data_IF_369109874860
#
_entry.id   IF_369109874860
#
_cell.length_a   1.000
_cell.length_b   1.000
_cell.length_c   1.000
_cell.angle_alpha   90.00
_cell.angle_beta   90.00
_cell.angle_gamma   90.00
#
_symmetry.space_group_name_H-M   'P 1'
#
loop_
_entity.id
_entity.type
_entity.pdbx_description
1 polymer ?
#
# COMPACT_ATOMS: atom_id res chain seq x y z
N UNK A 1 20.18 9.12 18.80
CA UNK A 1 19.49 8.51 17.83
C UNK A 1 18.83 9.57 16.75
N UNK A 2 19.68 10.31 15.44
CA UNK A 2 18.73 11.24 14.89
C UNK A 2 17.36 10.91 14.84
N UNK A 3 16.25 11.95 15.23
CA UNK A 3 14.68 11.45 15.47
C UNK A 3 14.17 12.57 14.37
N UNK A 4 14.87 13.03 13.23
CA UNK A 4 14.27 13.53 11.89
C UNK A 4 14.10 12.95 11.11
N UNK A 5 12.81 12.87 10.84
CA UNK A 5 12.00 12.20 9.60
C UNK A 5 11.47 13.37 8.98
N UNK A 6 11.50 12.91 7.27
CA UNK A 6 10.59 13.74 6.26
C UNK A 6 9.46 12.52 5.57
N UNK A 7 8.11 13.00 5.86
CA UNK A 7 7.25 12.25 5.57
C UNK A 7 6.55 12.85 4.31
N UNK A 8 7.04 12.07 2.82
CA UNK A 8 6.72 12.56 1.78
C UNK A 8 5.03 11.90 0.99
N UNK A 9 4.16 12.54 1.30
CA UNK A 9 2.97 11.77 1.12
C UNK A 9 2.45 12.13 2.43
N UNK A 10 1.24 13.15 3.04
CA UNK A 10 1.23 12.97 4.00
C UNK A 10 -0.46 12.70 4.08
N UNK A 11 -0.99 11.68 3.51
CA UNK A 11 -2.36 10.96 3.15
C UNK A 11 -2.84 10.15 3.95
N UNK A 12 -3.33 9.43 4.18
CA UNK A 12 -3.86 8.21 4.81
C UNK A 12 -3.08 7.29 5.69
N UNK A 13 -1.66 7.26 4.56
CA UNK A 13 -0.79 6.44 5.17
C UNK A 13 0.34 7.15 6.03
N UNK A 14 0.72 8.21 4.95
CA UNK A 14 2.01 8.96 5.95
C UNK A 14 1.72 9.77 6.59
N UNK A 15 0.28 10.30 6.79
CA UNK A 15 -0.40 10.86 7.42
C UNK A 15 -0.37 10.79 9.19
N UNK A 16 -0.67 9.03 8.90
CA UNK A 16 -1.04 8.22 9.89
C UNK A 16 -0.20 7.84 10.57
N UNK A 17 1.02 7.41 10.02
CA UNK A 17 2.54 7.08 10.38
C UNK A 17 3.14 8.12 11.21
N UNK A 18 3.41 9.12 10.34
CA UNK A 18 4.14 10.37 10.84
C UNK A 18 3.37 11.12 11.86
N UNK A 19 1.73 10.97 12.44
CA UNK A 19 1.45 11.88 13.70
C UNK A 19 1.71 10.81 14.42
N UNK A 20 1.67 9.31 14.77
CA UNK A 20 2.18 8.77 15.82
C UNK A 20 3.38 8.99 16.11
N UNK A 21 4.56 9.11 15.21
CA UNK A 21 5.95 9.24 15.51
C UNK A 21 5.82 11.10 16.07
N UNK A 22 5.40 11.83 15.52
CA UNK A 22 5.36 12.80 16.37
C UNK A 22 5.08 13.03 17.93
N UNK A 23 3.58 12.49 17.99
CA UNK A 23 3.20 12.24 18.82
C UNK A 23 4.21 11.67 19.99
N UNK A 24 5.10 10.39 19.30
CA UNK A 24 6.09 9.83 20.26
C UNK A 24 7.57 10.58 20.46
N UNK A 25 7.28 12.30 20.07
CA UNK A 25 8.53 12.63 20.05
C UNK A 25 9.52 12.79 18.92
N UNK A 26 9.34 12.51 17.93
CA UNK A 26 10.58 12.26 16.59
C UNK A 26 10.19 14.11 15.92
N UNK A 27 10.99 14.22 15.44
CA UNK A 27 11.01 15.78 14.51
C UNK A 27 10.53 15.31 13.06
N UNK A 28 9.13 14.94 13.21
CA UNK A 28 8.43 15.06 12.05
C UNK A 28 8.06 16.31 11.34
N UNK A 29 8.70 16.37 9.84
CA UNK A 29 8.62 17.10 8.65
C UNK A 29 7.48 16.00 7.45
N UNK A 30 5.80 16.79 7.57
CA UNK A 30 5.68 16.65 6.41
C UNK A 30 5.55 17.25 5.42
N UNK A 31 5.18 16.38 4.13
CA UNK A 31 4.79 16.83 2.94
C UNK A 31 4.16 16.50 1.99
N UNK A 32 3.26 17.32 1.60
CA UNK A 32 1.94 16.92 0.59
C UNK A 32 1.29 17.92 -0.35
N UNK A 33 0.84 17.38 -1.51
CA UNK A 33 0.52 18.22 -2.81
C UNK A 33 -0.91 19.34 -2.81
N UNK A 34 -1.45 18.92 -1.46
CA UNK A 34 -3.04 19.21 -1.12
C UNK A 34 -2.41 20.26 -0.20
N UNK A 35 -1.98 21.44 -0.92
CA UNK A 35 -2.15 22.90 0.43
C UNK A 35 -3.07 23.10 1.21
N UNK A 36 -4.40 22.93 1.27
CA UNK A 36 -5.32 22.88 2.66
C UNK A 36 -4.79 22.05 3.29
N UNK A 37 -4.60 20.51 3.17
CA UNK A 37 -4.10 19.79 3.94
C UNK A 37 -2.43 19.81 4.72
N UNK A 38 -1.66 20.41 3.79
CA UNK A 38 -0.89 21.22 4.63
C UNK A 38 -0.93 22.14 5.50
N UNK A 39 -1.83 23.15 5.37
CA UNK A 39 -2.18 24.10 6.07
C UNK A 39 -2.95 23.71 7.37
N UNK A 40 -3.48 22.48 6.83
CA UNK A 40 -4.43 22.30 8.38
C UNK A 40 -3.23 21.42 9.03
N UNK A 41 -2.04 20.54 8.70
CA UNK A 41 -1.19 20.05 9.71
C UNK A 41 -0.23 21.05 10.42
N UNK A 42 -0.20 22.06 9.46
CA UNK A 42 0.94 22.96 10.33
C UNK A 42 0.04 23.69 11.29
N UNK A 43 -0.96 24.21 11.30
CA UNK A 43 -2.07 24.96 12.06
C UNK A 43 -1.96 24.36 13.30
N UNK A 44 -1.65 24.97 14.49
CA UNK A 44 -1.86 24.41 16.22
C UNK A 44 -3.13 24.53 16.37
N UNK A 45 -4.02 25.72 15.57
CA UNK A 45 -5.87 25.33 16.39
C UNK A 45 -6.38 24.26 15.22
N UNK A 46 -5.55 24.07 14.14
CA UNK A 46 -6.62 22.58 13.40
C UNK A 46 -5.74 21.17 13.48
N UNK A 47 -4.52 21.14 13.19
CA UNK A 47 -3.65 19.93 13.16
C UNK A 47 -4.23 19.17 12.45
N UNK A 48 -3.24 18.17 12.38
CA UNK A 48 -3.79 16.60 12.21
C UNK A 48 -4.80 15.51 12.86
N UNK A 49 -5.96 15.28 12.23
CA UNK A 49 -6.24 14.32 13.18
C UNK A 49 -6.56 12.81 12.82
N UNK A 50 -6.09 12.20 13.76
CA UNK A 50 -5.92 10.83 13.29
C UNK A 50 -7.11 10.41 14.53
N UNK A 51 -8.46 10.01 13.27
CA UNK A 51 -9.69 9.43 14.31
C UNK A 51 -9.82 8.16 14.24
N UNK A 52 -11.02 7.40 14.69
CA UNK A 52 -11.53 6.20 14.44
C UNK A 52 -11.35 5.05 15.38
N UNK A 53 -11.31 3.35 15.71
CA UNK A 53 -11.66 2.67 16.23
C UNK A 53 -10.61 2.34 16.89
N UNK A 54 -9.15 2.35 16.58
CA UNK A 54 -7.50 2.41 16.91
C UNK A 54 -7.23 3.28 17.70
N UNK A 55 -7.67 4.69 17.55
CA UNK A 55 -7.04 5.91 18.43
C UNK A 55 -8.12 7.11 17.72
N UNK A 56 -8.04 8.06 18.75
CA UNK A 56 -8.47 9.66 18.74
C UNK A 56 -7.61 10.85 19.13
N UNK A 57 -6.55 11.21 18.48
CA UNK A 57 -5.84 12.30 18.99
C UNK A 57 -5.24 13.53 17.44
N UNK A 58 -4.69 14.25 17.84
CA UNK A 58 -4.72 15.75 16.92
C UNK A 58 -2.83 15.46 17.52
N UNK A 59 -2.30 16.14 16.08
CA UNK A 59 -1.40 16.99 16.09
C UNK A 59 -0.97 17.95 15.33
N UNK A 60 0.04 18.51 15.72
CA UNK A 60 0.63 19.87 14.68
C UNK A 60 2.01 19.35 14.37
N UNK A 61 2.90 20.13 13.12
CA UNK A 61 4.01 20.07 13.14
C UNK A 61 4.14 20.96 11.72
N UNK A 62 5.92 20.56 11.23
CA UNK A 62 6.31 21.62 10.09
C UNK A 62 5.37 20.83 8.80
N UNK A 63 4.89 21.28 7.96
CA UNK A 63 4.35 21.24 6.67
C UNK A 63 4.25 21.69 5.57
N UNK A 64 4.53 21.39 4.34
CA UNK A 64 5.11 22.01 3.58
C UNK A 64 4.66 21.34 1.93
N UNK A 65 4.61 21.91 1.11
CA UNK A 65 4.03 21.42 -0.50
C UNK A 65 5.19 20.70 -0.71
N UNK A 66 5.54 20.33 -1.89
CA UNK A 66 6.73 19.85 -2.63
C UNK A 66 8.07 20.90 -2.71
N UNK A 67 7.15 22.24 -3.38
CA UNK A 67 7.92 23.84 -3.77
C UNK A 67 8.23 24.65 -2.48
N UNK A 68 7.88 24.38 -1.43
CA UNK A 68 7.87 24.88 -0.53
C UNK A 68 9.17 24.11 0.68
N UNK A 69 8.98 23.05 0.48
CA UNK A 69 10.17 22.31 1.45
C UNK A 69 11.67 22.14 1.24
N UNK A 70 12.43 22.26 2.40
CA UNK A 70 14.10 22.86 2.40
C UNK A 70 14.33 22.31 3.28
N UNK A 71 15.69 21.68 2.98
CA UNK A 71 16.22 20.66 4.09
C UNK A 71 16.73 19.79 3.34
N UNK A 72 17.49 18.79 4.17
CA UNK A 72 18.17 17.79 3.71
C UNK A 72 17.61 16.81 5.03
N UNK A 73 17.24 15.60 5.07
CA UNK A 73 16.70 14.42 6.01
C UNK A 73 17.54 13.24 5.49
N UNK A 74 17.85 12.51 6.81
CA UNK A 74 18.69 11.11 6.72
C UNK A 74 17.66 10.18 6.31
N UNK A 75 16.60 10.15 7.00
CA UNK A 75 15.18 9.34 6.98
C UNK A 75 14.44 10.27 5.89
N UNK A 76 13.36 9.53 4.64
CA UNK A 76 12.74 9.96 4.02
C UNK A 76 11.19 9.05 4.30
N UNK A 77 10.26 8.73 4.32
CA UNK A 77 9.26 8.06 4.22
C UNK A 77 8.59 8.55 2.79
N UNK A 78 8.31 7.50 1.76
CA UNK A 78 7.66 7.95 0.62
C UNK A 78 6.45 6.84 0.82
N UNK A 79 5.38 7.85 0.50
CA UNK A 79 3.94 7.00 1.23
C UNK A 79 2.66 7.80 0.31
N UNK A 80 3.46 8.37 -1.03
CA UNK A 80 2.61 9.11 -2.14
C UNK A 80 1.76 7.69 -2.60
N UNK A 81 1.17 8.06 -3.31
CA UNK A 81 0.05 6.80 -4.08
C UNK A 81 1.14 6.76 -5.04
N UNK A 82 0.70 4.92 -5.71
CA UNK A 82 1.92 4.58 -6.31
C UNK A 82 2.06 4.94 -8.09
N UNK A 83 1.18 5.40 -8.59
CA UNK A 83 1.50 6.31 -10.09
C UNK A 83 2.29 7.87 -9.64
N UNK A 84 2.33 8.12 -8.45
CA UNK A 84 3.25 9.01 -8.34
C UNK A 84 4.34 8.84 -7.24
N UNK A 85 4.95 8.11 -7.61
CA UNK A 85 6.53 7.11 -7.27
C UNK A 85 7.73 8.02 -7.96
N UNK A 86 7.55 7.72 -9.84
CA UNK A 86 8.51 8.35 -9.99
C UNK A 86 8.63 9.86 -9.81
N UNK A 87 8.04 10.76 -9.91
CA UNK A 87 7.94 12.14 -9.87
C UNK A 87 8.46 12.50 -8.80
N UNK A 88 7.75 11.66 -7.28
CA UNK A 88 8.29 11.97 -5.69
C UNK A 88 9.17 11.97 -5.68
N UNK A 89 10.16 10.70 -6.39
CA UNK A 89 11.34 10.14 -5.44
C UNK A 89 12.75 11.10 -6.72
N UNK A 90 11.85 11.50 -7.57
CA UNK A 90 13.00 12.56 -8.16
C UNK A 90 13.23 13.91 -7.53
N UNK A 91 11.75 14.49 -6.82
CA UNK A 91 11.64 15.35 -6.25
C UNK A 91 12.55 15.32 -4.89
N UNK A 92 12.02 14.56 -4.23
CA UNK A 92 13.11 14.11 -2.97
C UNK A 92 14.28 13.75 -2.79
N UNK A 93 14.63 13.76 -3.88
CA UNK A 93 16.20 13.48 -3.83
C UNK A 93 17.17 14.44 -3.98
N UNK A 94 16.22 15.44 -4.10
CA UNK A 94 17.25 17.05 -3.74
C UNK A 94 17.04 17.12 -2.20
N UNK A 95 16.67 16.24 -1.42
CA UNK A 95 16.25 16.46 -0.17
C UNK A 95 16.73 15.19 0.70
N UNK A 96 17.69 14.20 0.19
CA UNK A 96 18.05 13.41 0.63
C UNK A 96 19.54 13.51 1.00
N UNK A 97 20.07 13.33 2.20
CA UNK A 97 21.48 13.38 2.56
C UNK A 97 22.18 12.10 2.07
N UNK A 98 23.29 12.54 2.19
CA UNK A 98 24.35 11.78 1.64
C UNK A 98 24.43 10.21 2.14
N UNK A 99 24.24 10.10 3.07
CA UNK A 99 24.25 9.03 4.28
C UNK A 99 22.76 8.76 4.31
N UNK A 100 21.92 9.12 3.46
CA UNK A 100 20.17 8.87 3.93
C UNK A 100 19.71 7.95 2.59
N UNK A 101 18.29 7.78 3.47
CA UNK A 101 17.55 6.55 2.72
C UNK A 101 16.19 6.49 2.59
N UNK A 102 15.19 6.22 1.94
CA UNK A 102 14.53 5.95 1.74
C UNK A 102 13.72 4.87 1.69
N UNK A 103 12.22 5.08 2.82
CA UNK A 103 11.78 4.00 3.16
C UNK A 103 10.23 4.16 2.52
N UNK A 104 10.01 3.19 1.56
CA UNK A 104 8.73 3.18 0.62
C UNK A 104 7.45 2.72 1.47
N UNK A 105 6.68 3.19 1.87
CA UNK A 105 5.02 2.88 2.74
C UNK A 105 4.08 2.54 1.36
N UNK A 106 4.82 2.16 0.33
CA UNK A 106 3.50 2.18 -0.98
C UNK A 106 3.40 1.24 -1.55
N UNK A 107 2.20 0.86 -1.73
CA UNK A 107 1.70 -0.36 -2.98
C UNK A 107 2.15 -0.70 -3.50
N UNK A 108 2.30 -1.73 -4.30
CA UNK A 108 2.70 -2.33 -5.54
C UNK A 108 4.51 -2.99 -5.17
N UNK A 109 5.29 -2.39 -6.63
CA UNK A 109 6.76 -2.88 -6.73
C UNK A 109 7.48 -1.40 -6.62
N UNK A 110 7.07 -0.37 -6.10
CA UNK A 110 7.21 0.64 -6.28
C UNK A 110 8.87 1.11 -5.74
N UNK A 111 9.21 -0.19 -5.05
CA UNK A 111 10.71 0.13 -4.80
C UNK A 111 11.73 0.28 -5.81
N UNK A 112 11.40 -0.56 -6.68
CA UNK A 112 12.02 -0.82 -8.19
C UNK A 112 12.06 0.10 -8.53
N UNK A 113 11.40 1.31 -8.97
CA UNK A 113 11.55 2.60 -9.62
C UNK A 113 12.21 3.70 -8.36
N UNK A 114 11.92 3.62 -7.15
CA UNK A 114 12.91 4.48 -6.14
C UNK A 114 14.62 3.90 -6.17
N UNK A 115 14.59 2.83 -6.58
CA UNK A 115 15.84 2.40 -6.23
C UNK A 115 16.83 3.04 -7.60
N UNK A 116 16.28 3.08 -8.58
CA UNK A 116 16.43 3.55 -9.86
C UNK A 116 16.84 5.07 -9.37
N UNK A 117 15.97 5.63 -8.69
CA UNK A 117 16.31 6.95 -8.58
C UNK A 117 17.61 7.54 -7.40
N UNK A 118 17.34 6.89 -6.30
CA UNK A 118 18.13 7.06 -5.26
C UNK A 118 19.40 5.91 -5.04
N UNK A 119 19.00 4.72 -6.05
CA UNK A 119 20.17 3.90 -5.40
C UNK A 119 19.66 2.60 -4.66
N UNK A 120 20.00 1.02 -5.31
CA UNK A 120 19.11 0.18 -4.22
C UNK A 120 19.85 0.56 -3.28
N UNK A 121 21.12 0.52 -2.29
CA UNK A 121 21.59 0.98 -1.12
C UNK A 121 20.59 1.64 0.07
N UNK A 122 19.97 3.02 -0.68
CA UNK A 122 19.28 3.68 -0.18
C UNK A 122 18.00 3.21 -0.11
N UNK A 123 17.22 2.39 -0.62
CA UNK A 123 16.26 2.13 -0.41
C UNK A 123 15.92 0.81 -0.03
N UNK A 124 14.78 1.11 1.21
CA UNK A 124 13.92 -0.10 1.81
C UNK A 124 12.33 0.08 1.71
N UNK A 125 12.68 -1.35 1.54
CA UNK A 125 10.99 -1.74 1.59
C UNK A 125 9.98 -1.82 2.67
N UNK A 126 8.79 -1.31 2.26
CA UNK A 126 7.83 -2.06 3.82
C UNK A 126 6.72 -2.00 2.95
N UNK A 127 5.90 -3.18 4.00
CA UNK A 127 4.83 -3.58 3.47
C UNK A 127 4.38 -3.53 4.65
N UNK A 128 2.79 -2.60 4.17
CA UNK A 128 2.16 -1.90 4.68
C UNK A 128 0.46 -2.70 4.94
N UNK A 129 -0.42 -3.23 6.16
CA UNK A 129 -1.66 -3.81 5.22
C UNK A 129 -3.05 -2.77 6.63
N UNK A 130 -2.43 -2.16 7.83
CA UNK A 130 -3.65 -1.25 8.25
C UNK A 130 -4.42 -0.15 7.49
N UNK A 131 -5.63 -0.63 7.82
CA UNK A 131 -6.44 -0.41 7.12
C UNK A 131 -6.54 1.68 7.38
N UNK A 132 -5.91 2.89 7.02
CA UNK A 132 -6.63 4.12 6.77
C UNK A 132 -7.10 4.87 5.46
N UNK A 133 -7.97 5.65 5.83
CA UNK A 133 -8.61 6.40 4.60
C UNK A 133 -8.18 8.53 5.37
N UNK A 134 -8.28 8.98 3.86
CA UNK A 134 -8.07 10.16 4.22
C UNK A 134 -9.49 10.97 3.97
N UNK A 135 -10.10 11.73 4.87
CA UNK A 135 -11.51 11.88 4.92
C UNK A 135 -11.70 13.03 3.87
N UNK A 136 -10.57 14.55 4.60
CA UNK A 136 -10.59 15.68 4.40
C UNK A 136 -9.36 16.20 4.71
N UNK A 137 -8.84 17.31 4.02
CA UNK A 137 -8.46 18.30 4.59
C UNK A 137 -7.79 18.40 6.36
N UNK A 138 -6.73 17.61 6.80
CA UNK A 138 -6.26 17.08 7.84
C UNK A 138 -7.19 16.32 9.30
N UNK A 139 -8.13 15.78 8.76
CA UNK A 139 -8.84 14.49 9.03
C UNK A 139 -8.26 13.33 8.10
N UNK A 140 -8.23 12.12 8.57
CA UNK A 140 -7.78 10.45 8.40
C UNK A 140 -8.35 9.88 9.72
N UNK A 141 -9.12 9.16 9.22
CA UNK A 141 -9.57 7.92 9.69
C UNK A 141 -8.66 6.78 10.03
N UNK A 142 -8.45 6.40 10.90
CA UNK A 142 -7.31 5.17 11.21
C UNK A 142 -8.17 3.84 11.91
N UNK A 143 -8.51 3.18 10.63
CA UNK A 143 -9.70 1.92 10.68
C UNK A 143 -9.32 0.75 11.18
N UNK A 144 -8.12 0.04 11.11
CA UNK A 144 -7.66 -0.90 11.86
C UNK A 144 -6.42 -1.07 12.10
N UNK A 145 -5.64 -1.91 12.34
CA UNK A 145 -4.38 -2.23 12.62
C UNK A 145 -4.11 -3.64 11.76
N UNK A 146 -2.77 -3.80 11.45
CA UNK A 146 -2.46 -4.85 10.74
C UNK A 146 -1.12 -5.06 10.06
N UNK A 147 -0.63 -6.15 10.03
CA UNK A 147 0.45 -6.68 9.73
C UNK A 147 1.98 -5.18 9.18
N UNK A 148 2.52 -5.14 9.74
CA UNK A 148 3.80 -4.27 8.69
C UNK A 148 5.07 -4.96 8.71
N UNK A 149 5.68 -4.59 7.64
CA UNK A 149 7.06 -5.36 7.61
C UNK A 149 7.91 -4.74 6.95
N UNK A 150 9.06 -4.19 7.88
CA UNK A 150 10.32 -4.05 6.78
C UNK A 150 11.91 -4.74 6.46
N UNK A 151 11.86 -4.19 4.93
CA UNK A 151 13.51 -5.27 4.71
C UNK A 151 14.04 -4.40 3.84
N UNK A 152 15.29 -4.74 3.64
CA UNK A 152 16.08 -4.37 2.69
C UNK A 152 16.07 -5.25 1.67
N UNK A 153 16.30 -4.47 0.08
CA UNK A 153 15.91 -4.67 -1.14
C UNK A 153 17.25 -5.72 -1.68
N UNK A 154 18.08 -6.13 -0.69
CA UNK A 154 18.86 -6.40 -1.37
C UNK A 154 19.25 -7.83 -0.72
N UNK A 155 18.06 -7.93 0.78
CA UNK A 155 18.04 -9.24 1.44
C UNK A 155 18.61 -8.74 2.70
N UNK A 156 19.09 -9.82 3.78
CA UNK A 156 19.46 -9.63 4.99
C UNK A 156 18.68 -8.78 6.31
N UNK A 157 19.21 -9.32 7.50
CA UNK A 157 18.70 -8.04 8.12
C UNK A 157 20.11 -7.25 9.05
N UNK A 158 19.51 -5.77 9.01
CA UNK A 158 20.82 -5.02 9.04
C UNK A 158 20.41 -4.39 10.56
N UNK A 159 21.42 -3.37 10.99
CA UNK A 159 21.05 -2.41 12.45
C UNK A 159 20.35 -1.35 11.49
N UNK A 160 19.86 -1.07 10.52
CA UNK A 160 19.18 -0.09 10.25
C UNK A 160 17.84 -0.22 10.23
N UNK A 161 17.73 -1.64 9.63
CA UNK A 161 16.27 -2.43 10.13
C UNK A 161 15.57 -2.04 11.41
N UNK A 162 16.57 -2.53 12.35
CA UNK A 162 16.39 -2.59 13.70
C UNK A 162 16.14 -1.22 14.21
N UNK A 163 16.94 -0.26 13.85
CA UNK A 163 17.01 1.12 14.18
C UNK A 163 15.32 1.98 13.59
N UNK A 164 15.21 1.21 12.10
CA UNK A 164 13.43 1.47 11.40
C UNK A 164 12.33 0.99 12.47
N UNK A 165 12.57 -0.25 13.06
CA UNK A 165 12.15 -1.13 13.75
C UNK A 165 11.33 -0.34 15.04
N UNK A 166 12.49 0.14 15.20
CA UNK A 166 12.35 1.07 16.96
C UNK A 166 11.65 1.87 16.23
N UNK A 167 11.56 2.58 15.70
CA UNK A 167 10.87 3.61 15.49
C UNK A 167 9.48 3.39 15.02
N UNK A 168 9.09 2.63 14.05
CA UNK A 168 7.48 2.00 13.66
C UNK A 168 7.00 1.51 15.03
N UNK A 169 7.14 0.86 16.23
CA UNK A 169 6.81 -0.01 16.98
C UNK A 169 6.15 1.20 17.74
N UNK A 170 6.56 2.40 17.84
CA UNK A 170 5.38 3.60 18.59
C UNK A 170 3.59 3.68 17.58
N UNK A 171 4.04 3.11 16.62
CA UNK A 171 2.62 3.27 15.92
C UNK A 171 2.42 1.63 15.54
N UNK A 172 3.10 0.40 15.22
CA UNK A 172 2.70 -0.62 14.99
C UNK A 172 3.38 -1.40 16.01
N UNK A 173 2.89 -2.07 16.96
CA UNK A 173 4.22 -2.79 18.08
C UNK A 173 4.34 -4.00 17.69
N UNK A 174 3.41 -4.85 16.76
CA UNK A 174 4.06 -5.78 16.06
C UNK A 174 4.60 -5.86 14.94
N UNK A 175 5.30 -4.91 14.32
CA UNK A 175 5.90 -4.62 13.41
C UNK A 175 7.13 -5.24 13.41
N UNK A 176 7.77 -5.88 12.07
CA UNK A 176 8.81 -7.37 12.11
C UNK A 176 9.52 -6.57 11.17
N UNK A 177 10.74 -7.00 11.22
CA UNK A 177 12.05 -7.47 9.53
C UNK A 177 11.91 -8.38 9.34
N UNK A 178 12.18 -8.42 7.94
CA UNK A 178 12.40 -9.90 7.37
C UNK A 178 13.54 -9.75 6.25
N UNK A 179 14.41 -10.72 5.89
CA UNK A 179 15.40 -10.52 5.59
C UNK A 179 15.01 -10.92 3.44
N UNK A 180 14.01 -11.31 3.64
CA UNK A 180 12.84 -11.08 2.17
C UNK A 180 11.96 -9.97 2.06
N UNK A 181 12.09 -9.07 2.09
CA UNK A 181 10.63 -8.21 1.42
C UNK A 181 10.11 -8.14 0.27
N UNK A 182 10.82 -8.52 -0.66
CA UNK A 182 9.73 -8.77 -2.02
C UNK A 182 9.12 -10.22 -1.88
N UNK A 183 9.11 -10.95 -0.84
CA UNK A 183 8.18 -12.07 -0.32
C UNK A 183 6.66 -11.54 0.07
N UNK A 184 6.68 -10.22 0.66
CA UNK A 184 5.69 -9.37 1.46
C UNK A 184 4.95 -9.08 0.25
N UNK A 185 5.88 -8.40 -0.72
CA UNK A 185 5.20 -7.19 -1.57
C UNK A 185 4.53 -7.91 -2.45
N UNK A 186 4.98 -9.34 -2.92
CA UNK A 186 4.46 -9.84 -3.89
C UNK A 186 3.26 -10.54 -3.07
N UNK A 187 3.64 -11.21 -2.14
CA UNK A 187 2.01 -11.69 -1.54
C UNK A 187 1.09 -10.70 -1.67
N UNK A 188 1.51 -9.41 -1.30
CA UNK A 188 0.86 -8.20 -1.50
C UNK A 188 -0.44 -8.32 -2.55
N UNK A 189 0.32 -8.26 -3.81
CA UNK A 189 0.08 -8.14 -4.46
C UNK A 189 -0.97 -8.91 -5.18
N UNK A 190 -0.76 -10.43 -4.91
CA UNK A 190 -1.83 -11.79 -4.83
C UNK A 190 -3.09 -11.02 -4.19
N UNK A 191 -2.81 -10.67 -2.56
CA UNK A 191 -4.45 -10.23 -1.53
C UNK A 191 -4.65 -9.00 -2.67
N UNK A 192 -4.23 -8.20 -3.22
CA UNK A 192 -4.14 -6.84 -3.78
C UNK A 192 -5.15 -7.01 -5.36
N UNK A 193 -5.01 -8.20 -5.71
CA UNK A 193 -5.55 -8.32 -6.89
C UNK A 193 -6.99 -8.79 -6.60
N UNK A 194 -7.28 -9.38 -5.87
CA UNK A 194 -9.05 -9.40 -5.43
C UNK A 194 -9.57 -8.82 -5.09
N UNK A 195 -8.82 -7.29 -4.09
CA UNK A 195 -9.37 -5.90 -3.59
C UNK A 195 -9.64 -5.51 -4.89
N UNK A 196 -8.48 -5.29 -5.75
CA UNK A 196 -9.15 -4.63 -7.37
C UNK A 196 -9.93 -5.10 -8.25
N UNK A 197 -10.84 -6.49 -8.05
CA UNK A 197 -11.86 -6.56 -8.75
C UNK A 197 -13.16 -6.56 -7.25
N UNK A 198 -12.61 -6.81 -6.22
CA UNK A 198 -13.86 -6.26 -5.71
C UNK A 198 -14.58 -5.15 -5.94
N UNK A 199 -13.39 -3.65 -6.55
CA UNK A 199 -13.30 -2.28 -6.52
C UNK A 199 -13.80 -2.05 -7.83
N UNK A 200 -13.96 -3.34 -9.03
CA UNK A 200 -15.55 -2.93 -9.88
C UNK A 200 -17.12 -3.32 -9.78
N UNK A 201 -17.30 -3.94 -8.60
CA UNK A 201 -18.42 -3.72 -8.01
C UNK A 201 -19.24 -2.72 -6.41
N UNK A 202 -19.97 -2.96 -5.98
CA UNK A 202 -20.34 -2.11 -5.01
C UNK A 202 -20.61 -2.87 -3.81
N UNK A 203 -20.21 -4.57 -3.82
CA UNK A 203 -20.14 -4.97 -2.34
C UNK A 203 -19.09 -4.12 -1.96
N UNK A 204 -18.78 -4.87 -0.50
CA UNK A 204 -18.11 -4.51 1.11
C UNK A 204 -17.12 -5.76 0.64
N UNK A 205 -15.28 -5.81 0.81
CA UNK A 205 -14.71 -6.14 0.69
C UNK A 205 -14.62 -7.54 1.38
N UNK A 206 -15.40 -7.88 2.40
CA UNK A 206 -15.77 -8.92 3.03
C UNK A 206 -17.13 -9.89 2.37
N UNK A 207 -18.27 -9.00 2.06
CA UNK A 207 -19.46 -9.74 1.38
C UNK A 207 -18.93 -9.94 -0.25
N UNK A 208 -18.26 -9.40 -0.85
CA UNK A 208 -17.52 -9.61 -2.28
C UNK A 208 -17.21 -10.78 -2.00
N UNK A 209 -16.18 -10.97 -0.86
CA UNK A 209 -15.13 -12.23 -1.15
C UNK A 209 -15.86 -13.19 -0.56
N UNK A 210 -17.08 -13.35 0.04
CA UNK A 210 -17.89 -14.45 0.52
C UNK A 210 -18.95 -14.86 -0.58
N UNK A 211 -18.80 -14.21 -1.58
CA UNK A 211 -19.70 -15.11 -2.79
C UNK A 211 -18.22 -16.61 -3.59
N UNK A 212 -19.49 -17.37 -3.05
CA UNK A 212 -18.79 -18.75 -3.63
C UNK A 212 -18.71 -19.03 -5.27
N UNK A 213 -19.76 -17.94 -5.58
CA UNK A 213 -19.52 -18.07 -7.42
C UNK A 213 -18.64 -17.30 -7.69
N UNK A 214 -17.67 -16.56 -6.98
CA UNK A 214 -16.59 -15.89 -7.39
C UNK A 214 -15.14 -16.78 -6.92
N UNK A 215 -15.07 -17.96 -6.08
CA UNK A 215 -13.93 -19.04 -5.88
C UNK A 215 -13.52 -18.72 -7.42
N UNK A 216 -14.52 -19.33 -8.18
CA UNK A 216 -12.96 -19.33 -9.62
C UNK A 216 -12.45 -18.46 -10.07
N UNK A 217 -12.82 -17.46 -9.90
CA UNK A 217 -12.37 -16.08 -10.91
C UNK A 217 -11.08 -16.04 -9.09
N UNK A 218 -11.20 -15.76 -8.00
CA UNK A 218 -10.18 -15.27 -6.83
C UNK A 218 -8.87 -16.94 -7.47
N UNK A 219 -9.14 -18.17 -7.74
CA UNK A 219 -8.21 -18.91 -8.12
C UNK A 219 -7.57 -18.39 -9.39
N UNK A 220 -8.34 -18.16 -10.10
CA UNK A 220 -7.35 -17.57 -11.51
C UNK A 220 -6.19 -16.38 -11.19
N UNK A 221 -7.22 -15.31 -10.73
CA UNK A 221 -6.03 -14.12 -10.46
C UNK A 221 -5.33 -14.35 -9.31
N UNK A 222 -5.48 -15.18 -8.07
CA UNK A 222 -4.40 -15.54 -7.38
C UNK A 222 -2.92 -16.52 -8.19
N UNK A 223 -3.90 -17.28 -9.01
CA UNK A 223 -2.53 -18.45 -9.46
C UNK A 223 -1.81 -17.73 -10.45
N UNK A 224 -2.21 -16.24 -11.41
CA UNK A 224 -1.70 -15.24 -11.85
C UNK A 224 -0.79 -14.55 -11.87
N UNK A 225 -0.82 -13.99 -10.54
CA UNK A 225 0.57 -13.36 -9.70
C UNK A 225 1.21 -14.68 -9.35
N UNK A 226 0.61 -15.49 -8.54
CA UNK A 226 1.65 -16.47 -8.21
C UNK A 226 2.63 -16.86 -9.04
N UNK A 227 2.30 -17.38 -10.33
CA UNK A 227 2.86 -17.68 -11.71
C UNK A 227 4.23 -17.13 -12.30
N UNK A 228 3.94 -15.47 -11.96
CA UNK A 228 4.52 -14.34 -12.26
C UNK A 228 5.87 -13.98 -11.47
N UNK A 229 5.51 -14.10 -10.00
CA UNK A 229 5.95 -14.01 -8.70
C UNK A 229 7.19 -15.12 -8.38
N UNK A 230 6.94 -16.25 -8.98
CA UNK A 230 7.86 -17.57 -8.67
C UNK A 230 8.58 -17.27 -10.46
N UNK A 231 8.51 -16.50 -11.66
CA UNK A 231 9.12 -16.22 -12.66
C UNK A 231 10.05 -14.97 -12.21
N UNK A 232 9.97 -14.37 -11.40
CA UNK A 232 10.81 -13.62 -10.72
C UNK A 232 11.96 -14.12 -9.28
N UNK A 233 11.67 -15.63 -9.61
CA UNK A 233 11.93 -16.40 -8.39
C UNK A 233 11.75 -15.79 -6.83
N UNK A 234 10.53 -15.04 -6.73
CA UNK A 234 10.29 -15.23 -5.06
C UNK A 234 8.99 -15.85 -4.46
N UNK A 235 9.22 -16.29 -3.54
CA UNK A 235 8.38 -17.22 -2.96
C UNK A 235 7.22 -15.87 -2.06
N UNK A 236 6.16 -15.71 -2.28
CA UNK A 236 5.15 -14.77 -1.73
C UNK A 236 5.14 -15.57 -0.16
N UNK A 237 5.02 -14.66 0.69
CA UNK A 237 4.66 -14.65 2.31
C UNK A 237 3.16 -14.33 2.57
N UNK A 238 2.51 -14.73 3.13
CA UNK A 238 1.33 -14.79 3.49
C UNK A 238 1.36 -13.36 4.99
N UNK A 239 0.08 -13.04 5.33
CA UNK A 239 0.03 -12.38 6.27
C UNK A 239 -1.88 -11.88 6.64
N UNK A 240 -2.06 -11.63 8.07
CA UNK A 240 -3.36 -11.47 8.21
C UNK A 240 -4.41 -12.64 7.97
N UNK A 241 -4.08 -13.91 7.81
CA UNK A 241 -4.76 -15.02 7.46
C UNK A 241 -4.93 -15.39 6.04
N UNK A 242 -4.27 -14.35 5.08
CA UNK A 242 -4.62 -14.89 3.33
C UNK A 242 -2.87 -15.61 3.67
N UNK A 243 -2.81 -16.45 2.46
CA UNK A 243 -2.17 -17.57 2.04
C UNK A 243 -1.69 -17.37 0.52
N UNK A 244 -0.70 -16.81 0.13
CA UNK A 244 -0.24 -17.00 -1.08
C UNK A 244 -0.48 -18.14 -1.83
N UNK A 245 0.21 -19.31 -1.07
CA UNK A 245 0.37 -20.58 -1.02
C UNK A 245 -0.72 -21.50 -1.81
N UNK A 246 -1.83 -21.12 -1.52
CA UNK A 246 -3.24 -21.54 -2.01
C UNK A 246 -3.39 -21.49 -2.99
N UNK A 247 -3.04 -20.12 -4.09
CA UNK A 247 -2.59 -20.43 -5.17
C UNK A 247 -2.06 -21.30 -6.27
N UNK A 248 -0.58 -21.65 -5.69
CA UNK A 248 -0.01 -22.74 -6.70
C UNK A 248 -0.86 -23.49 -7.44
N UNK A 249 -0.22 -24.44 -7.95
CA UNK A 249 -0.93 -25.17 -9.05
C UNK A 249 -0.79 -26.96 -7.93
N UNK A 250 -0.07 -26.88 -7.26
CA UNK A 250 0.02 -28.02 -6.28
C UNK A 250 -0.51 -27.40 -4.91
N UNK A 251 -1.06 -26.57 -4.75
CA UNK A 251 -2.10 -26.59 -4.15
C UNK A 251 -3.13 -26.93 -3.52
N UNK A 252 -3.90 -27.98 -2.71
CA UNK A 252 -5.01 -28.41 -2.29
C UNK A 252 -5.74 -27.91 -2.90
N UNK A 253 -6.97 -28.19 -3.29
CA UNK A 253 -8.45 -27.75 -3.71
C UNK A 253 -9.03 -26.98 -2.87
N UNK A 254 -8.86 -27.40 -1.93
CA UNK A 254 -9.55 -26.64 -0.51
C UNK A 254 -8.77 -25.74 0.01
N UNK A 255 -7.38 -25.29 -0.54
CA UNK A 255 -6.75 -24.23 0.10
C UNK A 255 -7.07 -22.79 -0.39
N UNK A 256 -8.04 -22.75 -1.56
CA UNK A 256 -8.42 -21.10 -2.26
C UNK A 256 -9.64 -21.05 -1.25
N UNK A 257 -10.97 -21.96 -1.19
CA UNK A 257 -11.56 -21.32 -0.31
C UNK A 257 -11.32 -21.54 1.83
N UNK A 258 -10.33 -22.01 2.27
CA UNK A 258 -9.75 -21.29 3.07
C UNK A 258 -9.22 -20.08 3.32
N UNK A 259 -8.46 -19.92 2.53
CA UNK A 259 -7.90 -18.65 2.67
C UNK A 259 -8.85 -17.38 2.06
N UNK A 260 -9.74 -17.71 1.41
CA UNK A 260 -10.87 -16.71 1.20
C UNK A 260 -11.39 -16.54 1.92
N UNK A 261 -11.98 -17.27 2.59
CA UNK A 261 -12.42 -17.50 4.14
C UNK A 261 -11.89 -16.75 5.07
N UNK A 262 -10.63 -17.11 5.14
CA UNK A 262 -9.74 -16.40 6.50
C UNK A 262 -9.49 -14.28 5.90
N UNK A 263 -9.68 -14.19 4.94
CA UNK A 263 -9.65 -12.97 4.40
C UNK A 263 -11.29 -12.12 4.84
N UNK A 264 -12.32 -13.08 4.52
CA UNK A 264 -13.31 -12.79 5.09
C UNK A 264 -13.65 -12.18 6.24
N UNK A 265 -12.79 -13.45 7.16
CA UNK A 265 -13.01 -13.13 8.93
C UNK A 265 -11.80 -11.65 9.25
N UNK A 266 -11.28 -11.69 8.60
CA UNK A 266 -10.45 -11.08 8.91
C UNK A 266 -10.76 -9.35 8.48
N UNK A 267 -11.12 -9.25 7.67
CA UNK A 267 -11.79 -7.80 6.62
C UNK A 267 -13.53 -7.65 7.19
N UNK A 268 -14.20 -8.67 7.88
CA UNK A 268 -15.54 -8.42 8.38
C UNK A 268 -16.02 -6.89 9.62
N UNK A 269 -14.99 -7.08 10.34
CA UNK A 269 -15.20 -6.74 11.80
C UNK A 269 -14.42 -5.12 11.70
N UNK A 270 -13.75 -5.04 10.24
CA UNK A 270 -12.90 -3.60 10.08
C UNK A 270 -13.90 -2.69 9.81
N UNK A 271 -13.93 -1.11 10.47
CA UNK A 271 -14.76 -0.40 10.11
C UNK A 271 -14.29 0.36 8.94
N UNK A 272 -13.51 -0.26 8.26
CA UNK A 272 -13.03 0.09 6.66
C UNK A 272 -13.25 -1.14 5.62
N UNK A 273 -14.73 -0.89 5.29
CA UNK A 273 -15.49 -2.17 4.41
C UNK A 273 -15.03 -1.74 3.21
N UNK A 274 -14.72 -1.08 2.25
CA UNK A 274 -13.69 -0.90 0.72
C UNK A 274 -12.86 -0.46 0.82
N UNK A 275 -11.90 -0.85 -0.36
CA UNK A 275 -10.60 -1.01 -0.68
C UNK A 275 -10.77 0.24 -1.02
N UNK A 276 -9.10 0.95 -0.92
CA UNK A 276 -8.76 2.78 -1.44
C UNK A 276 -9.20 2.75 -2.91
N UNK A 277 -8.88 1.00 -4.06
CA UNK A 277 -9.40 1.34 -4.78
C UNK A 277 -10.78 2.04 -5.46
N UNK A 278 -11.78 1.06 -4.64
CA UNK A 278 -13.19 1.17 -4.51
C UNK A 278 -13.14 2.57 -4.49
N UNK A 279 -12.68 3.37 -3.32
CA UNK A 279 -12.83 4.81 -2.84
C UNK A 279 -12.52 6.11 -3.77
N UNK A 280 -11.18 5.15 -4.63
CA UNK A 280 -10.99 6.09 -5.83
C UNK A 280 -11.49 6.12 -7.01
N UNK A 281 -12.46 5.47 -7.34
CA UNK A 281 -13.31 4.96 -8.46
C UNK A 281 -14.95 5.57 -7.71
N UNK A 282 -15.39 5.32 -6.27
CA UNK A 282 -16.56 5.55 -6.50
C UNK A 282 -16.93 6.74 -5.67
N UNK A 283 -16.07 7.55 -5.26
CA UNK A 283 -16.27 8.20 -3.87
C UNK A 283 -15.18 9.31 -4.50
N UNK A 284 -13.93 9.51 -4.79
CA UNK A 284 -13.29 10.84 -5.39
C UNK A 284 -13.24 10.68 -6.80
N UNK A 285 -13.75 9.82 -7.89
CA UNK A 285 -14.15 10.05 -8.95
C UNK A 285 -12.77 10.03 -9.95
N UNK A 286 -11.48 9.94 -9.42
CA UNK A 286 -10.14 9.76 -9.47
C UNK A 286 -9.51 8.17 -10.70
N UNK A 287 -8.02 8.25 -11.19
CA UNK A 287 -7.81 7.94 -11.34
C UNK A 287 -7.24 6.88 -10.69
N UNK A 288 -6.64 5.22 -10.14
CA UNK A 288 -6.50 4.07 -8.94
C UNK A 288 -5.01 4.20 -9.34
N UNK A 289 -4.59 3.13 -8.61
CA UNK A 289 -2.79 2.44 -8.59
C UNK A 289 -3.19 1.64 -9.21
N UNK A 290 -4.19 1.43 -10.68
CA UNK A 290 -4.44 -0.45 -11.02
C UNK A 290 -2.68 -0.43 -11.81
N UNK A 291 -2.50 0.30 -12.82
CA UNK A 291 -1.11 0.32 -13.35
C UNK A 291 -0.26 0.01 -12.83
N UNK A 292 -0.04 0.53 -11.76
CA UNK A 292 0.98 0.39 -10.98
C UNK A 292 1.08 -1.15 -9.63
N UNK A 293 -0.25 -1.26 -9.68
CA UNK A 293 -0.06 -2.98 -9.06
C UNK A 293 -0.28 -4.13 -9.42
N UNK A 294 -1.61 -3.86 -10.89
CA UNK A 294 -2.19 -5.27 -11.42
C UNK A 294 -1.60 -4.55 -12.71
N UNK A 295 -1.67 -3.87 -13.68
CA UNK A 295 -0.26 -3.20 -14.87
C UNK A 295 0.98 -3.87 -14.55
N UNK A 296 1.65 -3.87 -13.21
CA UNK A 296 2.95 -4.07 -12.63
C UNK A 296 3.33 -5.76 -13.20
N UNK A 297 2.04 -6.21 -12.80
CA UNK A 297 2.45 -7.79 -12.56
C UNK A 297 1.70 -8.72 -13.81
N UNK A 298 1.00 -7.52 -14.81
CA UNK A 298 0.80 -8.16 -16.21
C UNK A 298 2.17 -7.80 -17.14
N UNK A 299 3.02 -6.79 -16.92
CA UNK A 299 4.03 -5.59 -17.54
C UNK A 299 5.27 -7.23 -17.40
N UNK A 300 5.49 -7.38 -15.97
CA UNK A 300 6.11 -8.64 -15.47
C UNK A 300 6.38 -9.75 -16.20
N UNK A 301 4.70 -9.97 -15.98
CA UNK A 301 4.31 -11.38 -16.61
C UNK A 301 4.63 -11.31 -18.35
N UNK A 302 4.88 -10.09 -18.82
CA UNK A 302 4.60 -10.38 -20.05
C UNK A 302 6.31 -10.53 -20.50
N UNK A 303 7.09 -9.62 -19.91
CA UNK A 303 8.60 -10.55 -19.83
C UNK A 303 9.14 -11.54 -19.61
N UNK A 304 8.72 -12.11 -18.77
CA UNK A 304 8.85 -13.77 -18.70
C UNK A 304 7.69 -14.42 -19.13
N UNK A 305 6.93 -14.16 -20.79
CA UNK A 305 6.30 -15.09 -21.54
C UNK A 305 5.33 -15.33 -20.65
N UNK A 306 4.74 -15.23 -19.40
CA UNK A 306 3.78 -15.40 -18.86
C UNK A 306 2.39 -14.69 -18.82
N UNK A 307 1.33 -15.21 -19.71
CA UNK A 307 -0.03 -14.80 -19.66
C UNK A 307 -0.60 -14.28 -18.81
N UNK A 308 -1.38 -13.15 -18.30
CA UNK A 308 -2.27 -13.01 -17.16
C UNK A 308 -3.27 -12.37 -17.65
N UNK A 309 -4.49 -13.42 -18.41
CA UNK A 309 -5.55 -12.67 -19.26
C UNK A 309 -6.60 -12.18 -18.09
N UNK A 310 -6.86 -12.62 -16.84
CA UNK A 310 -7.85 -12.26 -16.19
C UNK A 310 -7.30 -11.04 -15.40
N UNK A 311 -6.25 -10.64 -14.95
CA UNK A 311 -5.33 -9.19 -14.76
C UNK A 311 -5.66 -8.58 -15.76
N UNK A 312 -5.15 -8.96 -17.00
CA UNK A 312 -5.32 -7.57 -18.29
C UNK A 312 -6.50 -7.22 -18.38
N UNK A 313 -8.04 -8.08 -18.34
CA UNK A 313 -9.16 -7.77 -18.15
C UNK A 313 -9.93 -6.92 -17.44
N UNK A 314 -9.32 -7.07 -15.63
CA UNK A 314 -9.50 -6.49 -14.70
C UNK A 314 -8.88 -5.03 -14.75
N UNK A 315 -7.61 -4.93 -15.23
CA UNK A 315 -7.23 -3.65 -15.51
C UNK A 315 -7.49 -2.98 -16.54
N UNK A 316 -8.58 -3.50 -17.96
CA UNK A 316 -9.01 -2.53 -18.85
C UNK A 316 -10.53 -2.18 -18.06
N UNK A 317 -10.96 -3.41 -17.47
CA UNK A 317 -12.38 -2.91 -16.78
C UNK A 317 -12.54 -1.53 -16.13
N UNK A 318 -11.19 -1.46 -15.08
CA UNK A 318 -11.03 -0.20 -14.02
C UNK A 318 -10.30 0.92 -15.13
N UNK A 319 -9.96 0.89 -16.29
CA UNK A 319 -9.76 1.87 -16.92
C UNK A 319 -11.13 2.20 -17.48
N UNK A 320 -12.04 1.71 -17.73
CA UNK A 320 -13.03 1.97 -18.42
C UNK A 320 -14.08 2.75 -17.34
N UNK A 321 -14.34 2.52 -16.31
CA UNK A 321 -14.84 3.11 -14.98
C UNK A 321 -14.19 4.05 -14.66
N UNK A 322 -12.99 4.55 -14.92
CA UNK A 322 -12.25 5.71 -14.23
C UNK A 322 -12.37 6.77 -15.92
N UNK A 323 -12.62 6.47 -17.13
CA UNK A 323 -12.82 7.25 -18.03
C UNK A 323 -14.44 7.10 -17.73
N UNK A 324 -15.28 6.63 -17.13
CA UNK A 324 -17.12 6.58 -17.31
C UNK A 324 -17.72 6.23 -18.18
N UNK A 325 -16.58 5.15 -18.88
CA UNK A 325 -17.46 4.44 -19.69
C UNK A 325 -18.38 3.55 -19.45
N UNK A 326 -17.83 3.02 -18.08
CA UNK A 326 -18.62 1.47 -17.49
C UNK A 326 -19.03 2.32 -16.32
N UNK A 327 -20.42 1.81 -15.65
CA UNK A 327 -20.42 1.81 -14.42
C UNK A 327 -20.11 1.13 -12.96
N UNK A 328 -19.72 0.74 -11.61
CA UNK A 328 -19.71 0.23 -11.17
C UNK A 328 -21.14 -0.61 -11.08
N UNK A 329 -20.67 -2.08 -10.84
CA UNK A 329 -21.70 -2.73 -10.75
C UNK A 329 -21.15 -4.60 -10.06
N UNK A 330 -21.98 -4.94 -9.51
CA UNK A 330 -21.21 -6.26 -9.07
C UNK A 330 -21.27 -6.96 -10.59
N UNK A 331 -22.31 -6.79 -11.57
CA UNK A 331 -22.43 -7.77 -12.85
C UNK A 331 -20.49 -7.90 -13.56
N UNK A 332 -20.14 -6.34 -13.12
CA UNK A 332 -18.79 -6.57 -14.01
C UNK A 332 -17.68 -7.79 -13.41
N UNK A 333 -17.81 -8.28 -11.93
CA UNK A 333 -17.26 -9.44 -11.61
C UNK A 333 -17.30 -10.79 -12.43
N UNK A 334 -18.97 -10.69 -12.67
CA UNK A 334 -19.36 -12.13 -13.26
C UNK A 334 -19.17 -11.63 -14.95
N UNK A 335 -18.59 -10.89 -15.48
CA UNK A 335 -17.73 -11.10 -16.92
C UNK A 335 -16.58 -11.08 -16.60
N UNK A 336 -15.79 -11.15 -15.47
CA UNK A 336 -14.15 -11.63 -15.20
C UNK A 336 -14.22 -12.81 -15.25
N UNK A 337 -15.37 -14.03 -15.07
CA UNK A 337 -15.77 -15.26 -14.78
C UNK A 337 -14.94 -15.80 -16.18
#
# INVERSE_FOLDING_TARGET
MNKDILIWGAGAIGGTVGAYLLRAGYDVTFVDAVTDHVEAIRSPGRGLHISGPVDDFRVSGPAFTPNEVRGTWKRIFLCVKSQHTVEAAVALRGHLADDGFVVSLQNGLCEKYIAQIVGKRRTVGAFVNFGADWLEAGEILYGNRAAFVLGELGGGLTSRLDELLADIRCFEPDAIATDNIWSYLWGKLAYGALLHAQAVGNLGIADCLARDELLPLWRRMGTEVMRVAQAEGVEPRGFNGFSPSAFLSQAPEDAVPETVAAMVAFNRPNAKTHSGVWRDLAVRKRKTEVDMQIGEVVRVGEKHGIRTPTLLALQGMIHEIEDGKRSLADANLLELL
#
